data_IF_256514330068
#
_entry.id   IF_256514330068
#
_cell.length_a   1.000
_cell.length_b   1.000
_cell.length_c   1.000
_cell.angle_alpha   90.00
_cell.angle_beta   90.00
_cell.angle_gamma   90.00
#
_symmetry.space_group_name_H-M   'P 1'
#
loop_
_entity.id
_entity.type
_entity.pdbx_description
1 polymer ?
#
# COMPACT_ATOMS: atom_id res chain seq x y z
N UNK A 1 -5.82 14.30 -16.40
CA UNK A 1 -4.49 13.60 -17.54
C UNK A 1 -3.25 14.38 -17.08
N UNK A 2 -2.68 13.84 -15.59
CA UNK A 2 -1.65 13.50 -15.13
C UNK A 2 -1.49 11.90 -14.10
N UNK A 3 -1.50 10.72 -15.32
CA UNK A 3 -0.74 9.85 -14.47
C UNK A 3 1.15 10.49 -15.03
N UNK A 4 1.57 10.39 -13.63
CA UNK A 4 2.97 10.58 -13.36
C UNK A 4 3.36 10.19 -14.43
N UNK A 5 4.48 10.64 -15.39
CA UNK A 5 5.43 10.48 -16.10
C UNK A 5 5.87 9.05 -15.69
N UNK A 6 5.97 8.13 -16.74
CA UNK A 6 6.44 6.50 -16.18
C UNK A 6 7.91 6.48 -15.98
N UNK A 7 8.79 6.84 -14.54
CA UNK A 7 9.50 6.79 -14.34
C UNK A 7 9.86 5.56 -13.98
N UNK A 8 11.00 4.88 -15.09
CA UNK A 8 11.92 4.05 -14.81
C UNK A 8 10.86 2.53 -14.54
N UNK A 9 10.24 2.08 -15.31
CA UNK A 9 9.51 0.59 -14.27
C UNK A 9 10.82 -0.18 -15.22
N UNK A 10 11.62 -0.84 -14.76
CA UNK A 10 12.51 -1.55 -15.32
C UNK A 10 11.45 -3.00 -15.72
N UNK A 11 11.09 -3.82 -16.44
CA UNK A 11 10.12 -4.74 -16.12
C UNK A 11 10.32 -5.87 -15.92
N UNK A 12 10.20 -6.81 -14.92
CA UNK A 12 10.44 -7.72 -14.63
C UNK A 12 10.70 -8.62 -15.88
N UNK A 13 11.09 -9.76 -15.72
CA UNK A 13 12.11 -10.63 -16.61
C UNK A 13 10.20 -12.11 -16.42
N UNK A 14 9.77 -12.43 -17.53
CA UNK A 14 8.70 -13.58 -17.56
C UNK A 14 8.85 -14.38 -16.80
N UNK A 15 9.91 -15.01 -16.47
CA UNK A 15 10.09 -15.89 -14.81
C UNK A 15 9.82 -15.47 -13.90
N UNK A 16 10.43 -14.27 -13.57
CA UNK A 16 9.78 -13.72 -12.16
C UNK A 16 8.29 -12.70 -11.83
N UNK A 17 7.72 -12.56 -13.23
CA UNK A 17 6.30 -12.07 -13.05
C UNK A 17 5.71 -14.07 -12.86
N UNK A 18 5.91 -14.63 -13.25
CA UNK A 18 5.49 -16.03 -13.08
C UNK A 18 5.41 -16.85 -11.81
N UNK A 19 6.62 -16.31 -11.21
CA UNK A 19 6.97 -17.18 -9.74
C UNK A 19 6.24 -16.05 -8.89
N UNK A 20 5.89 -14.97 -9.17
CA UNK A 20 5.45 -14.17 -8.51
C UNK A 20 3.65 -14.72 -7.81
N UNK A 21 3.24 -15.05 -9.46
CA UNK A 21 1.78 -15.25 -9.84
C UNK A 21 1.31 -16.54 -8.69
N UNK A 22 2.74 -17.51 -9.07
CA UNK A 22 2.43 -18.63 -8.36
C UNK A 22 2.23 -18.66 -6.51
N UNK A 23 2.84 -17.72 -6.13
CA UNK A 23 2.96 -17.73 -4.97
C UNK A 23 1.70 -16.76 -4.17
N UNK A 24 1.40 -15.55 -5.48
CA UNK A 24 -0.17 -15.28 -5.06
C UNK A 24 -0.88 -16.21 -5.14
N UNK A 25 -1.51 -16.63 -5.80
CA UNK A 25 -2.19 -18.04 -6.20
C UNK A 25 -2.79 -19.12 -4.22
N UNK A 26 -1.23 -19.69 -4.36
CA UNK A 26 -0.99 -19.98 -3.17
C UNK A 26 -1.08 -19.46 -1.24
N UNK A 27 -1.26 -17.49 -1.61
CA UNK A 27 -1.29 -16.97 -0.34
C UNK A 27 -2.90 -17.37 -0.07
N UNK A 28 -3.40 -17.52 1.35
CA UNK A 28 -4.99 -17.34 1.77
C UNK A 28 -4.82 -16.50 2.88
N UNK A 29 -6.06 -15.76 3.04
CA UNK A 29 -5.93 -14.49 3.88
C UNK A 29 -5.51 -15.32 5.55
N UNK A 30 -4.94 -14.71 6.50
CA UNK A 30 -4.67 -14.27 7.27
C UNK A 30 -5.74 -14.08 8.48
N UNK A 31 -6.00 -14.21 9.54
CA UNK A 31 -7.09 -14.02 10.53
C UNK A 31 -7.07 -12.29 11.25
N UNK A 32 -5.85 -11.75 10.62
CA UNK A 32 -5.73 -10.37 11.40
C UNK A 32 -5.27 -9.73 10.03
N UNK A 33 -5.76 -8.43 10.50
CA UNK A 33 -4.62 -7.38 9.66
C UNK A 33 -3.85 -6.71 10.32
N UNK A 34 -2.36 -6.78 9.87
CA UNK A 34 -1.61 -5.91 10.61
C UNK A 34 -0.46 -4.72 9.51
N UNK A 35 -1.66 -3.94 8.59
CA UNK A 35 -1.30 -3.27 7.66
C UNK A 35 0.25 -2.28 7.89
N UNK A 36 0.15 -1.47 9.69
CA UNK A 36 1.65 -1.14 9.71
C UNK A 36 2.46 -1.74 9.53
N UNK A 37 2.38 -2.90 10.15
CA UNK A 37 4.22 -3.97 9.94
C UNK A 37 4.26 -4.48 8.76
N UNK A 38 3.16 -4.27 7.55
CA UNK A 38 3.25 -4.58 6.19
C UNK A 38 4.28 -3.37 5.50
N UNK A 39 3.60 -2.30 6.15
CA UNK A 39 3.83 -1.00 5.37
C UNK A 39 5.60 -0.88 5.62
N UNK A 40 5.84 -1.42 6.96
CA UNK A 40 7.21 -1.00 7.51
C UNK A 40 7.94 -1.94 7.21
N UNK A 41 7.54 -3.23 6.35
CA UNK A 41 8.03 -4.24 5.88
C UNK A 41 8.59 -3.97 4.46
N UNK A 42 7.73 -3.58 3.55
CA UNK A 42 8.36 -2.52 2.78
C UNK A 42 8.86 -1.50 1.98
N UNK A 43 9.11 -0.86 3.07
CA UNK A 43 9.51 0.21 3.36
C UNK A 43 11.06 -0.21 3.63
N UNK A 44 11.41 -0.71 4.87
CA UNK A 44 12.62 -2.07 4.87
C UNK A 44 13.25 -2.49 3.91
N UNK A 45 12.70 -2.83 3.09
CA UNK A 45 12.61 -3.90 1.61
C UNK A 45 12.95 -2.53 0.20
N UNK A 46 13.36 -1.89 0.58
CA UNK A 46 13.52 -0.83 -0.36
C UNK A 46 12.55 -0.24 -1.58
N UNK A 47 11.10 -0.22 -0.94
CA UNK A 47 9.92 0.24 -1.64
C UNK A 47 9.94 1.64 -1.45
N UNK A 48 10.19 2.33 -2.72
CA UNK A 48 9.88 3.55 -3.14
C UNK A 48 8.84 4.19 -4.16
N UNK A 49 7.73 3.06 -4.09
CA UNK A 49 6.05 2.99 -4.23
C UNK A 49 5.36 1.65 -3.38
N UNK A 50 4.61 2.09 -2.70
CA UNK A 50 3.50 1.02 -1.90
C UNK A 50 2.10 0.92 -2.50
N UNK A 51 1.37 0.13 -3.26
CA UNK A 51 0.20 -0.56 -3.37
C UNK A 51 -0.27 -0.95 -2.23
N UNK A 52 -1.70 -0.74 -1.37
CA UNK A 52 -2.29 -1.29 -0.83
C UNK A 52 -3.76 -1.62 -1.48
N UNK A 53 -4.14 -2.53 -1.30
CA UNK A 53 -5.29 -2.62 -1.31
C UNK A 53 -5.93 -3.59 0.07
N UNK A 54 -7.23 -3.10 0.47
CA UNK A 54 -7.62 -3.01 2.07
C UNK A 54 -9.48 -2.98 1.96
N UNK A 55 -10.05 -4.39 2.43
CA UNK A 55 -11.50 -4.23 2.50
C UNK A 55 -12.20 -3.61 3.78
N UNK A 56 -11.05 -2.72 4.44
CA UNK A 56 -11.86 -1.66 5.30
C UNK A 56 -12.49 -2.31 6.97
N UNK A 57 -11.88 -3.57 7.31
CA UNK A 57 -12.52 -3.92 8.80
C UNK A 57 -11.54 -3.51 9.92
N UNK A 58 -9.82 -3.10 9.46
CA UNK A 58 -9.16 -3.10 10.49
C UNK A 58 -8.28 -1.76 10.45
N UNK A 59 -8.69 -1.14 9.39
CA UNK A 59 -7.88 0.30 9.06
C UNK A 59 -8.09 0.99 10.74
N UNK A 60 -8.93 0.90 11.62
CA UNK A 60 -9.44 1.90 12.73
C UNK A 60 -8.34 2.01 13.62
N UNK A 61 -7.47 0.57 13.75
CA UNK A 61 -6.32 0.32 15.24
C UNK A 61 -5.23 1.21 15.21
N UNK A 62 -4.26 1.13 13.93
CA UNK A 62 -3.38 2.06 14.05
C UNK A 62 -3.08 2.77 14.57
N UNK A 63 -1.90 3.56 14.98
CA UNK A 63 -1.37 5.25 14.59
C UNK A 63 -0.66 5.46 14.19
N UNK A 64 -1.70 5.84 12.94
CA UNK A 64 -1.39 6.16 11.55
C UNK A 64 0.10 7.09 11.41
N UNK A 65 0.20 8.45 12.96
CA UNK A 65 1.01 9.46 12.85
C UNK A 65 2.58 8.81 12.66
N UNK A 66 2.55 7.41 13.93
CA UNK A 66 3.93 7.02 13.79
C UNK A 66 4.34 5.61 12.79
N UNK A 67 3.32 5.61 11.86
CA UNK A 67 3.63 5.28 10.31
C UNK A 67 4.20 5.92 9.19
N UNK A 68 3.55 6.93 9.12
CA UNK A 68 3.86 8.48 8.70
C UNK A 68 5.77 8.35 9.02
N UNK A 69 5.85 9.14 10.46
CA UNK A 69 7.07 9.01 10.74
C UNK A 69 8.02 8.04 10.20
N UNK A 70 7.59 7.00 10.53
CA UNK A 70 8.88 5.36 10.37
C UNK A 70 8.99 5.25 9.27
N UNK A 71 8.05 5.52 8.02
CA UNK A 71 8.17 5.45 6.88
C UNK A 71 9.00 6.57 6.21
N UNK A 72 8.68 7.90 6.89
CA UNK A 72 9.87 9.12 6.85
C UNK A 72 11.33 8.08 7.11
N UNK A 73 11.44 7.92 8.36
CA UNK A 73 12.72 7.89 8.68
C UNK A 73 13.43 6.76 8.07
N UNK A 74 12.76 5.61 7.57
CA UNK A 74 13.43 4.15 6.81
C UNK A 74 13.17 4.17 5.57
N UNK A 75 11.98 4.63 4.91
CA UNK A 75 12.35 4.98 3.49
C UNK A 75 13.12 6.46 2.78
N UNK A 76 13.88 6.17 2.45
CA UNK A 76 15.09 7.26 1.40
C UNK A 76 14.85 6.70 0.25
N UNK A 77 14.47 7.84 -0.85
CA UNK A 77 13.25 8.38 -0.71
C UNK A 77 11.96 7.97 0.40
N UNK A 78 10.88 9.00 0.55
CA UNK A 78 10.13 8.40 1.39
C UNK A 78 9.15 7.61 0.14
N UNK A 79 8.58 6.57 0.99
CA UNK A 79 7.15 5.92 -0.27
C UNK A 79 6.36 6.62 -0.72
N UNK A 80 6.07 6.69 -1.44
CA UNK A 80 4.61 7.44 -1.61
C UNK A 80 3.66 5.80 -1.82
N UNK A 81 2.59 5.93 -1.04
CA UNK A 81 1.45 5.30 -1.17
C UNK A 81 0.40 5.83 -1.74
N UNK A 82 -0.13 4.18 -2.46
CA UNK A 82 -1.37 4.51 -3.96
C UNK A 82 -2.56 3.53 -2.68
N UNK A 83 -3.45 3.55 -2.52
CA UNK A 83 -4.43 3.09 -1.81
C UNK A 83 -5.74 3.03 -2.21
N UNK A 84 -6.20 1.88 -2.65
CA UNK A 84 -7.66 0.98 -3.13
C UNK A 84 -8.37 0.54 -1.77
N UNK A 85 -9.05 1.21 -1.89
CA UNK A 85 -10.06 0.20 -0.95
C UNK A 85 -11.55 -0.20 -1.65
N UNK A 86 -11.96 -1.44 -0.77
CA UNK A 86 -12.82 -2.05 -1.30
C UNK A 86 -13.81 -2.20 -0.66
N UNK A 87 -15.55 -2.09 -1.24
CA UNK A 87 -16.33 -1.75 0.00
C UNK A 87 -17.07 -0.55 0.50
N UNK A 88 -18.25 -0.79 1.58
CA UNK A 88 -19.53 0.60 1.42
C UNK A 88 -19.03 1.41 2.96
N UNK A 89 -17.82 1.31 3.52
CA UNK A 89 -17.74 1.60 5.04
C UNK A 89 -17.60 3.20 4.56
N UNK A 90 -18.21 4.34 4.65
CA UNK A 90 -17.82 5.59 4.68
C UNK A 90 -17.28 5.82 6.21
N UNK A 91 -15.88 6.40 6.50
CA UNK A 91 -15.87 6.85 7.19
C UNK A 91 -13.85 7.82 6.44
N UNK A 92 -14.02 9.23 6.36
CA UNK A 92 -12.60 9.45 5.35
C UNK A 92 -11.34 9.15 6.59
N UNK A 93 -10.95 8.38 6.39
CA UNK A 93 -10.14 7.38 7.26
C UNK A 93 -8.82 7.66 7.06
N UNK A 94 -8.23 7.89 8.11
CA UNK A 94 -6.49 7.58 8.36
C UNK A 94 -5.44 7.24 7.27
N UNK A 95 -6.12 6.74 6.22
CA UNK A 95 -5.22 6.03 5.28
C UNK A 95 -5.23 7.21 4.36
N UNK A 96 -6.03 8.23 3.92
CA UNK A 96 -5.98 8.69 3.18
C UNK A 96 -5.29 10.14 3.36
N UNK A 97 -5.41 10.15 4.48
CA UNK A 97 -4.25 11.13 5.42
C UNK A 97 -2.94 10.32 5.77
N UNK A 98 -2.17 9.62 5.20
CA UNK A 98 -1.38 8.46 5.15
C UNK A 98 -0.84 9.26 3.85
N UNK A 99 -1.55 8.40 2.82
CA UNK A 99 -1.51 8.55 1.42
C UNK A 99 -1.02 10.32 1.29
N UNK A 100 -1.18 11.14 1.56
CA UNK A 100 -1.26 12.84 1.56
C UNK A 100 0.32 12.76 2.06
N UNK A 101 0.15 12.56 3.31
CA UNK A 101 1.36 12.46 4.26
C UNK A 101 2.62 12.08 3.12
N UNK A 102 2.31 10.89 2.45
CA UNK A 102 3.61 10.58 1.72
C UNK A 102 3.95 10.94 0.49
N UNK A 103 2.97 11.93 -0.22
CA UNK A 103 2.92 12.60 -1.72
C UNK A 103 2.03 11.30 -2.24
N UNK A 104 1.44 10.64 -1.94
CA UNK A 104 0.67 9.48 -2.70
C UNK A 104 -0.78 9.57 -3.09
N UNK A 105 -1.71 8.70 -3.22
CA UNK A 105 -3.03 9.04 -3.46
C UNK A 105 -4.05 7.71 -2.72
N UNK A 106 -5.26 8.15 -2.90
CA UNK A 106 -5.84 7.44 -2.47
C UNK A 106 -7.39 7.10 -3.07
N UNK A 107 -7.63 5.73 -3.77
CA UNK A 107 -9.07 6.07 -3.84
C UNK A 107 -10.22 4.64 -3.72
N UNK A 108 -11.91 5.14 -4.09
CA UNK A 108 -12.41 4.23 -3.25
C UNK A 108 -12.92 3.32 -4.25
N UNK A 109 -13.27 2.22 -4.28
CA UNK A 109 -13.78 1.15 -5.19
C UNK A 109 -14.64 0.76 -4.70
N UNK A 110 -15.98 0.69 -4.88
CA UNK A 110 -17.20 0.06 -4.66
C UNK A 110 -17.13 -0.89 -5.30
N UNK A 111 -17.03 -2.47 -4.75
CA UNK A 111 -17.42 -3.78 -5.03
C UNK A 111 -18.41 -4.14 -5.02
N UNK A 112 -19.18 -4.12 -5.97
CA UNK A 112 -20.88 -4.73 -5.88
C UNK A 112 -20.68 -6.05 -5.98
#
# INVERSE_FOLDING_TARGET
>A
DEIASEGDWKPWSRTRCQRALERLEDTRPGGSTDLANALRTAALRGATRIVVISDDADLNSGDWGAIATTLRRIGRPTPKLCAIRLGQQMREDNLSDLCRQSGGWCRFESVR
#
